data_IF_437317713419
#
_entry.id   IF_437317713419
#
_cell.length_a   1.000
_cell.length_b   1.000
_cell.length_c   1.000
_cell.angle_alpha   90.00
_cell.angle_beta   90.00
_cell.angle_gamma   90.00
#
_symmetry.space_group_name_H-M   'P 1'
#
loop_
_entity.id
_entity.type
_entity.pdbx_description
1 polymer ?
#
# COMPACT_ATOMS: atom_id res chain seq x y z
N UNK A 1 -11.40 8.68 31.32
CA UNK A 1 -10.29 8.37 30.59
C UNK A 1 -9.77 6.69 31.03
N UNK A 2 -10.44 5.34 30.53
CA UNK A 2 -10.60 4.40 31.14
C UNK A 2 -9.75 3.54 29.99
N UNK A 3 -8.52 3.34 30.62
CA UNK A 3 -7.80 2.15 30.27
C UNK A 3 -7.98 1.01 30.24
N UNK A 4 -7.47 -0.62 29.13
CA UNK A 4 -8.40 -1.42 29.35
C UNK A 4 -6.49 -2.10 29.83
N UNK A 5 -6.99 -3.51 30.26
CA UNK A 5 -5.92 -4.33 30.83
C UNK A 5 -5.50 -5.28 29.67
N UNK A 6 -4.15 -5.78 30.10
CA UNK A 6 -3.20 -6.86 29.64
C UNK A 6 -2.13 -7.02 30.77
N UNK A 7 -2.52 -8.15 31.32
CA UNK A 7 -1.80 -8.58 32.20
C UNK A 7 -0.32 -9.80 31.53
N UNK A 8 0.89 -9.25 31.56
CA UNK A 8 1.76 -9.90 30.79
C UNK A 8 2.34 -11.21 32.31
N UNK A 9 2.25 -12.41 31.99
CA UNK A 9 2.75 -12.80 32.56
C UNK A 9 4.27 -13.29 32.38
N UNK A 10 4.73 -13.04 33.53
CA UNK A 10 6.51 -13.29 33.21
C UNK A 10 6.26 -14.76 34.31
N UNK A 11 7.41 -15.43 33.60
CA UNK A 11 7.04 -17.20 34.14
C UNK A 11 9.16 -17.07 34.09
N UNK A 12 9.58 -16.98 35.16
CA UNK A 12 10.80 -16.74 35.78
C UNK A 12 10.95 -18.31 36.03
N UNK A 13 12.72 -18.73 35.70
CA UNK A 13 13.26 -19.56 36.56
C UNK A 13 12.98 -21.42 35.55
N UNK A 14 14.42 -21.54 35.44
CA UNK A 14 15.00 -22.71 34.89
C UNK A 14 15.74 -23.39 34.02
N UNK A 15 17.21 -22.90 33.42
CA UNK A 15 17.77 -24.05 33.34
C UNK A 15 19.55 -23.58 32.92
N UNK A 16 20.47 -24.25 33.19
CA UNK A 16 21.71 -24.37 33.58
C UNK A 16 22.60 -23.44 32.35
N UNK A 17 23.31 -22.98 32.93
CA UNK A 17 24.93 -22.42 32.35
C UNK A 17 25.54 -23.98 31.54
N UNK A 18 26.00 -23.93 30.68
CA UNK A 18 27.14 -24.11 29.98
C UNK A 18 27.67 -24.97 28.60
N UNK A 19 28.52 -23.62 27.99
CA UNK A 19 29.49 -23.66 27.76
C UNK A 19 29.38 -23.05 25.84
N UNK A 20 30.74 -22.00 25.60
CA UNK A 20 31.33 -21.59 24.37
C UNK A 20 31.38 -22.22 23.26
N UNK A 21 31.38 -22.14 22.01
CA UNK A 21 31.82 -21.76 20.94
C UNK A 21 31.48 -22.64 19.70
N UNK A 22 30.58 -21.07 18.95
CA UNK A 22 29.99 -20.82 17.52
C UNK A 22 30.12 -19.44 17.02
N UNK A 23 31.19 -19.04 16.29
CA UNK A 23 31.38 -18.05 15.31
C UNK A 23 30.77 -18.76 14.56
N UNK A 24 29.54 -18.70 14.36
CA UNK A 24 28.90 -18.75 12.82
C UNK A 24 27.91 -17.45 12.36
N UNK A 25 28.83 -16.68 12.18
CA UNK A 25 28.68 -15.83 10.80
C UNK A 25 27.29 -16.35 9.99
N UNK A 26 26.60 -15.72 9.72
CA UNK A 26 25.16 -15.05 8.40
C UNK A 26 23.99 -15.87 9.46
N UNK A 27 23.07 -15.19 9.25
CA UNK A 27 22.15 -14.00 8.42
C UNK A 27 21.72 -12.67 9.06
N UNK A 28 22.34 -11.69 8.89
CA UNK A 28 21.88 -10.42 8.98
C UNK A 28 20.92 -9.64 8.55
N UNK A 29 20.42 -10.48 7.59
CA UNK A 29 19.11 -10.21 7.07
C UNK A 29 17.88 -11.19 6.84
N UNK A 30 16.98 -11.10 7.35
CA UNK A 30 16.00 -12.02 7.65
C UNK A 30 15.41 -10.67 5.58
N UNK A 31 15.56 -11.49 4.82
CA UNK A 31 15.43 -10.60 3.24
C UNK A 31 14.03 -10.66 3.75
N UNK A 32 12.48 -9.32 3.10
CA UNK A 32 11.53 -9.74 3.18
C UNK A 32 11.61 -10.49 1.76
N UNK A 33 11.10 -11.51 2.04
CA UNK A 33 10.36 -12.19 1.11
C UNK A 33 9.96 -11.14 -0.13
N UNK A 34 10.37 -11.46 -1.49
CA UNK A 34 9.57 -10.76 -2.61
C UNK A 34 8.12 -11.01 -3.15
N UNK A 35 7.67 -10.56 -1.90
CA UNK A 35 6.13 -10.93 -2.38
C UNK A 35 5.59 -9.94 -0.79
N UNK A 36 6.24 -8.70 -0.69
CA UNK A 36 5.68 -7.55 0.09
C UNK A 36 4.41 -6.94 -0.71
N UNK A 37 3.33 -7.07 -0.08
CA UNK A 37 2.51 -6.51 -0.56
C UNK A 37 2.16 -5.28 -1.47
N UNK A 38 2.47 -5.61 -2.40
CA UNK A 38 2.42 -4.55 -3.70
C UNK A 38 1.20 -3.84 -3.36
N UNK A 39 1.38 -2.47 -3.39
CA UNK A 39 0.07 -1.64 -2.26
C UNK A 39 -1.26 -2.04 -3.25
N UNK A 40 -1.42 -1.83 -4.18
CA UNK A 40 -2.47 -1.68 -5.50
C UNK A 40 -3.60 -2.37 -4.56
N UNK A 41 -4.26 -1.49 -4.04
CA UNK A 41 -5.77 -1.45 -3.77
C UNK A 41 -6.53 -1.97 -4.95
N UNK A 42 -7.58 -2.53 -4.99
CA UNK A 42 -8.54 -2.28 -6.42
C UNK A 42 -9.72 -1.58 -6.02
N UNK A 43 -9.90 -0.63 -6.09
CA UNK A 43 -11.26 0.23 -6.30
C UNK A 43 -12.49 -0.25 -7.84
N UNK A 44 -13.49 0.64 -7.72
CA UNK A 44 -14.21 0.52 -8.59
C UNK A 44 -14.45 1.81 -9.16
N UNK A 45 -14.53 2.06 -10.58
CA UNK A 45 -13.59 3.14 -11.67
C UNK A 45 -15.02 4.04 -11.25
N UNK A 46 -16.26 3.94 -10.69
CA UNK A 46 -17.41 4.73 -10.76
C UNK A 46 -16.76 5.53 -9.05
N UNK A 47 -16.39 5.06 -8.18
CA UNK A 47 -16.16 5.47 -6.87
C UNK A 47 -14.78 6.21 -7.46
N UNK A 48 -13.47 6.16 -8.12
CA UNK A 48 -12.22 6.20 -8.24
C UNK A 48 -12.47 7.99 -8.90
N UNK A 49 -13.92 7.50 -10.13
CA UNK A 49 -13.77 9.01 -10.72
C UNK A 49 -14.94 10.03 -10.18
N UNK A 50 -15.53 9.38 -9.45
CA UNK A 50 -16.52 10.60 -8.39
C UNK A 50 -15.80 11.02 -7.37
N UNK A 51 -14.92 10.29 -6.66
CA UNK A 51 -13.80 10.94 -5.88
C UNK A 51 -12.67 11.94 -6.04
N UNK A 52 -12.04 11.93 -7.59
CA UNK A 52 -11.67 12.54 -8.30
C UNK A 52 -12.18 13.81 -8.86
N UNK A 53 -13.54 13.25 -9.28
CA UNK A 53 -14.24 14.90 -9.37
C UNK A 53 -14.30 15.45 -8.56
N UNK A 54 -14.62 15.26 -7.41
CA UNK A 54 -14.95 15.71 -6.22
C UNK A 54 -14.23 16.32 -5.91
N UNK A 55 -13.06 15.80 -5.55
CA UNK A 55 -11.57 16.65 -5.10
C UNK A 55 -10.76 17.51 -6.27
N UNK A 56 -11.15 17.46 -7.74
CA UNK A 56 -10.94 18.34 -8.55
C UNK A 56 -11.64 19.80 -8.43
N UNK A 57 -13.15 19.36 -8.28
CA UNK A 57 -14.21 20.65 -8.25
C UNK A 57 -13.88 21.39 -6.57
N UNK A 58 -13.34 20.81 -5.30
CA UNK A 58 -12.96 21.09 -4.38
C UNK A 58 -11.18 22.27 -4.41
N UNK A 59 -10.45 21.57 -5.30
CA UNK A 59 -8.96 21.91 -5.64
C UNK A 59 -8.17 21.69 -4.74
N UNK A 60 -8.43 20.52 -3.98
CA UNK A 60 -7.73 19.50 -3.23
C UNK A 60 -6.06 19.48 -3.26
N UNK A 61 -5.08 19.95 -2.59
CA UNK A 61 -3.87 20.02 -2.77
C UNK A 61 -3.41 18.58 -2.84
N UNK A 62 -3.76 17.89 -2.64
CA UNK A 62 -3.08 16.33 -2.78
C UNK A 62 -3.40 15.43 -3.80
N UNK A 63 -4.48 15.97 -5.18
CA UNK A 63 -4.84 15.65 -6.21
C UNK A 63 -3.36 16.03 -6.80
N UNK A 64 -2.82 17.23 -7.09
CA UNK A 64 -1.59 17.31 -7.62
C UNK A 64 -0.54 16.90 -6.85
N UNK A 65 -0.45 16.16 -6.41
CA UNK A 65 1.06 15.74 -5.75
C UNK A 65 0.35 14.07 -6.48
N UNK A 66 -0.65 13.72 -6.92
CA UNK A 66 -0.51 12.29 -7.85
C UNK A 66 -0.86 12.49 -9.51
N UNK A 67 -0.20 14.36 -9.89
CA UNK A 67 -0.18 14.55 -10.78
C UNK A 67 0.46 13.58 -12.09
N UNK A 68 1.71 13.11 -11.39
CA UNK A 68 2.50 12.28 -12.59
C UNK A 68 2.40 10.78 -12.43
N UNK A 69 1.28 10.44 -11.61
CA UNK A 69 1.49 8.96 -10.91
C UNK A 69 0.38 8.47 -12.51
N UNK A 70 1.00 6.96 -12.77
CA UNK A 70 0.44 6.25 -13.56
C UNK A 70 -0.70 5.41 -12.86
N UNK A 71 -1.70 5.32 -13.72
CA UNK A 71 -2.77 4.52 -12.88
C UNK A 71 -2.73 2.96 -14.11
N UNK A 72 -2.97 1.98 -13.84
CA UNK A 72 -3.13 0.75 -14.23
C UNK A 72 -4.45 0.61 -14.85
N UNK A 73 -5.23 0.10 -16.22
CA UNK A 73 -6.20 0.40 -16.05
C UNK A 73 -5.90 -0.61 -17.11
N UNK A 74 -7.55 -1.24 -17.55
CA UNK A 74 -7.23 -2.40 -18.68
C UNK A 74 -7.68 -1.65 -19.98
N UNK A 75 -7.16 -2.54 -20.76
CA UNK A 75 -7.12 -2.03 -22.29
C UNK A 75 -7.80 -1.61 -23.00
N UNK A 76 -9.20 -2.46 -22.62
CA UNK A 76 -10.88 -2.21 -23.05
C UNK A 76 -11.32 -0.63 -22.73
N UNK A 77 -11.02 -0.40 -21.43
CA UNK A 77 -11.33 0.96 -20.91
C UNK A 77 -10.28 1.82 -21.29
N UNK A 78 -9.12 1.89 -21.82
CA UNK A 78 -8.22 2.54 -22.36
C UNK A 78 -8.81 2.99 -23.68
N UNK A 79 -8.79 2.46 -24.40
CA UNK A 79 -9.60 2.22 -25.62
C UNK A 79 -11.19 3.05 -25.72
N UNK A 80 -11.64 2.52 -24.85
CA UNK A 80 -13.03 3.64 -24.53
C UNK A 80 -12.62 4.99 -24.21
N UNK A 81 -11.75 5.18 -23.74
CA UNK A 81 -11.46 6.41 -23.32
C UNK A 81 -10.80 7.34 -24.39
N UNK A 82 -10.09 6.50 -25.10
CA UNK A 82 -9.16 7.42 -26.27
C UNK A 82 -10.41 7.93 -27.36
N UNK A 83 -10.99 7.57 -27.48
CA UNK A 83 -12.17 7.14 -28.45
C UNK A 83 -13.25 8.36 -27.91
N UNK A 84 -13.47 8.46 -27.04
CA UNK A 84 -14.23 9.23 -26.16
C UNK A 84 -13.57 10.84 -26.02
N UNK A 85 -11.95 11.16 -26.34
CA UNK A 85 -11.34 12.31 -26.14
C UNK A 85 -11.14 12.42 -27.76
N UNK A 86 -11.38 11.54 -28.99
CA UNK A 86 -11.21 12.25 -30.21
C UNK A 86 -12.43 12.91 -30.71
N UNK A 87 -13.61 12.64 -30.00
CA UNK A 87 -14.86 12.76 -30.34
C UNK A 87 -15.25 14.31 -29.53
N UNK A 88 -14.54 14.44 -28.28
CA UNK A 88 -14.36 15.67 -27.73
C UNK A 88 -13.59 17.08 -27.98
N UNK A 89 -12.61 16.38 -28.73
CA UNK A 89 -11.67 17.33 -29.41
C UNK A 89 -11.53 17.87 -30.52
N UNK A 90 -12.84 16.93 -31.68
CA UNK A 90 -13.30 17.23 -33.12
C UNK A 90 -14.20 18.25 -33.00
N UNK A 91 -15.03 18.41 -31.84
CA UNK A 91 -16.55 19.42 -31.63
C UNK A 91 -15.88 20.63 -30.82
#
# INVERSE_FOLDING_TARGET
MTQLPFRVFFGDDGAPENQPHQRRDENPCRLPSPGESDGVVRVALKDLVATLTDASQKRLAWLEDFAEEELRISADLYEVILAYQAICRAA
#
